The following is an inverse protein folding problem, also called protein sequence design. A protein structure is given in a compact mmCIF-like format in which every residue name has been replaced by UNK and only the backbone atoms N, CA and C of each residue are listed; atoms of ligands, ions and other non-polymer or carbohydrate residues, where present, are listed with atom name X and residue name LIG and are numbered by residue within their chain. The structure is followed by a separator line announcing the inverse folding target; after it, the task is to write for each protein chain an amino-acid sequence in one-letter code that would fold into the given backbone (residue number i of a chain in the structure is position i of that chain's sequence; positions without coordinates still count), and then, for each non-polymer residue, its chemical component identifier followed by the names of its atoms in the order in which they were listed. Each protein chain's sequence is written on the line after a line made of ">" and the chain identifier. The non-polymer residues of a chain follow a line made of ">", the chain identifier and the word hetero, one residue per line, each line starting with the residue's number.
data_IF_891569713647
#
_entry.id   IF_891569713647
#
_cell.length_a   1.000
_cell.length_b   1.000
_cell.length_c   1.000
_cell.angle_alpha   90.00
_cell.angle_beta   90.00
_cell.angle_gamma   90.00
#
_symmetry.space_group_name_H-M   'P 1'
#
loop_
_entity.id
_entity.type
_entity.pdbx_description
1 polymer ?
#
# COMPACT_ATOMS: atom_id res chain seq x y z
N UNK A 1 26.92 16.55 3.67
CA UNK A 1 26.03 16.80 3.65
C UNK A 1 24.43 16.08 4.06
N UNK A 2 23.50 16.63 4.89
CA UNK A 2 22.59 15.51 5.15
C UNK A 2 21.70 15.32 3.46
N UNK A 3 21.51 14.44 2.79
CA UNK A 3 20.75 14.47 1.41
C UNK A 3 19.40 14.28 1.98
N UNK A 4 18.51 15.59 1.54
CA UNK A 4 17.17 16.08 1.96
C UNK A 4 16.49 14.61 0.96
N UNK A 5 15.78 13.78 2.14
CA UNK A 5 14.86 12.40 1.29
C UNK A 5 13.89 13.26 0.27
N UNK A 6 14.00 12.89 -0.89
CA UNK A 6 12.68 13.22 -2.04
C UNK A 6 11.68 12.54 -1.29
N UNK A 7 10.61 12.89 -1.39
CA UNK A 7 8.97 12.47 -1.37
C UNK A 7 8.87 11.54 -2.30
N UNK A 8 8.10 10.47 -2.16
CA UNK A 8 7.74 9.80 -3.58
C UNK A 8 6.82 9.97 -4.32
N UNK A 9 6.34 11.23 -3.92
CA UNK A 9 5.87 12.44 -5.25
C UNK A 9 6.95 12.93 -6.23
N UNK A 10 7.50 13.34 -5.38
CA UNK A 10 9.02 14.00 -6.16
C UNK A 10 9.89 13.15 -7.05
N UNK A 11 10.06 12.30 -6.57
CA UNK A 11 10.48 11.18 -7.30
C UNK A 11 9.67 10.48 -8.37
N UNK A 12 8.60 9.96 -8.39
CA UNK A 12 7.59 9.24 -9.00
C UNK A 12 7.35 10.82 -10.42
N UNK A 13 7.49 12.03 -10.37
CA UNK A 13 6.90 13.04 -10.79
C UNK A 13 8.45 13.75 -12.05
N UNK A 14 9.45 13.53 -11.08
CA UNK A 14 10.73 12.98 -12.24
C UNK A 14 11.05 12.28 -13.23
N UNK A 15 10.60 11.06 -12.87
CA UNK A 15 10.62 10.17 -13.74
C UNK A 15 9.96 10.16 -14.94
N UNK A 16 8.41 10.57 -14.43
CA UNK A 16 7.25 10.90 -15.00
C UNK A 16 7.36 11.86 -16.42
N UNK A 17 8.01 13.05 -15.94
CA UNK A 17 8.30 14.22 -16.87
C UNK A 17 9.51 13.62 -17.60
N UNK A 18 10.39 12.85 -17.08
CA UNK A 18 11.53 11.84 -17.89
C UNK A 18 11.38 11.74 -19.27
N UNK A 19 10.86 10.33 -18.60
CA UNK A 19 9.66 9.38 -19.58
C UNK A 19 8.86 10.65 -20.73
N UNK A 20 7.96 11.41 -19.87
CA UNK A 20 7.41 12.01 -21.66
C UNK A 20 8.65 12.91 -22.11
N UNK A 21 9.64 13.16 -22.08
CA UNK A 21 10.96 13.95 -22.66
C UNK A 21 11.03 13.05 -23.28
N UNK A 22 11.88 11.80 -22.62
CA UNK A 22 11.94 10.38 -23.77
C UNK A 22 11.06 10.12 -24.94
N UNK A 23 10.01 9.98 -24.90
CA UNK A 23 9.12 9.89 -25.66
C UNK A 23 8.91 10.95 -26.56
N UNK A 24 9.12 11.72 -26.49
CA UNK A 24 9.27 13.11 -26.94
C UNK A 24 10.37 13.08 -28.37
N UNK A 25 11.62 12.06 -28.02
CA UNK A 25 12.70 11.72 -28.55
C UNK A 25 14.32 12.91 -27.80
N UNK A 26 14.06 13.36 -26.18
CA UNK A 26 15.09 13.93 -26.25
C UNK A 26 16.21 12.65 -25.58
N UNK A 27 17.17 12.87 -25.76
CA UNK A 27 18.28 12.10 -24.98
C UNK A 27 18.16 12.08 -23.55
N UNK A 28 18.10 10.77 -23.11
CA UNK A 28 18.07 11.01 -21.76
C UNK A 28 19.18 11.75 -20.67
N UNK A 29 20.12 12.43 -21.18
CA UNK A 29 20.80 13.20 -20.32
C UNK A 29 20.20 14.64 -20.66
N UNK A 30 19.75 15.12 -21.30
CA UNK A 30 18.74 16.16 -21.81
C UNK A 30 17.79 16.62 -20.84
N UNK A 31 17.11 15.37 -20.71
CA UNK A 31 16.15 15.35 -20.31
C UNK A 31 16.03 15.67 -19.21
N UNK A 32 16.79 15.15 -18.40
CA UNK A 32 17.18 15.59 -17.13
C UNK A 32 17.78 16.94 -16.55
N UNK A 33 18.81 17.45 -17.86
CA UNK A 33 19.53 18.62 -17.25
C UNK A 33 18.15 19.41 -17.60
N UNK A 34 17.34 19.42 -18.47
CA UNK A 34 15.98 20.25 -18.67
C UNK A 34 15.19 20.40 -16.91
N UNK A 35 15.01 19.09 -16.98
CA UNK A 35 14.07 18.72 -15.24
C UNK A 35 14.91 20.09 -14.34
N UNK A 36 16.21 19.68 -14.50
CA UNK A 36 16.96 20.30 -13.12
C UNK A 36 16.52 21.50 -13.16
N UNK A 37 16.80 22.68 -14.01
CA UNK A 37 16.35 23.62 -13.70
C UNK A 37 15.03 24.03 -13.14
N UNK A 38 13.91 23.64 -13.25
CA UNK A 38 12.63 23.05 -12.55
C UNK A 38 12.92 22.71 -10.76
N UNK A 39 14.10 22.67 -10.66
CA UNK A 39 13.77 21.82 -9.20
C UNK A 39 14.53 22.91 -8.32
N UNK A 40 14.13 22.07 -7.06
CA UNK A 40 14.54 23.40 -5.69
C UNK A 40 16.34 23.12 -5.54
N UNK A 41 16.75 23.87 -5.16
CA UNK A 41 18.44 24.06 -5.00
C UNK A 41 19.01 22.97 -4.60
N UNK A 42 18.68 22.30 -3.66
CA UNK A 42 19.26 21.21 -3.40
C UNK A 42 19.06 19.89 -4.00
N UNK A 43 18.08 19.85 -4.99
CA UNK A 43 17.98 18.64 -5.74
C UNK A 43 18.96 18.52 -7.20
N UNK A 44 18.60 19.67 -7.35
CA UNK A 44 19.54 20.54 -8.49
C UNK A 44 21.09 19.78 -8.41
N UNK A 45 21.95 20.28 -7.13
CA UNK A 45 22.88 19.41 -7.01
C UNK A 45 23.07 18.12 -6.88
N UNK A 46 22.12 17.16 -6.60
CA UNK A 46 22.08 16.09 -6.38
C UNK A 46 21.65 15.42 -8.16
N UNK A 47 21.28 16.26 -9.14
CA UNK A 47 21.05 15.70 -10.51
C UNK A 47 21.93 16.23 -11.15
N UNK A 48 23.30 17.20 -10.85
CA UNK A 48 24.46 17.67 -11.74
C UNK A 48 25.06 15.95 -11.03
N UNK A 49 25.50 15.81 -9.99
CA UNK A 49 26.05 14.41 -9.50
C UNK A 49 25.39 13.33 -10.49
N UNK A 50 24.16 13.24 -10.34
CA UNK A 50 23.69 11.94 -11.41
C UNK A 50 23.98 12.32 -12.81
N UNK A 51 23.85 12.89 -13.33
CA UNK A 51 24.39 13.27 -14.71
C UNK A 51 25.90 13.31 -14.82
N UNK A 52 26.69 13.56 -13.95
CA UNK A 52 28.17 12.94 -14.07
C UNK A 52 28.09 11.51 -13.83
N UNK A 53 27.79 10.77 -12.47
CA UNK A 53 27.73 9.55 -12.59
C UNK A 53 27.19 9.11 -14.31
N UNK A 54 26.03 9.33 -14.53
CA UNK A 54 25.72 9.19 -16.02
C UNK A 54 26.55 8.59 -17.38
N UNK A 55 27.30 9.98 -17.50
CA UNK A 55 28.33 10.32 -17.98
C UNK A 55 29.65 9.21 -18.16
N UNK A 56 29.53 8.71 -16.71
CA UNK A 56 31.01 7.95 -16.46
C UNK A 56 30.20 6.55 -16.59
N UNK A 57 28.70 6.44 -17.23
CA UNK A 57 28.80 4.71 -17.05
C UNK A 57 27.92 4.16 -16.21
N UNK A 58 27.87 4.57 -15.09
CA UNK A 58 27.09 3.84 -13.86
C UNK A 58 25.56 3.97 -14.49
N UNK A 59 24.77 2.52 -14.22
CA UNK A 59 24.07 2.02 -14.44
C UNK A 59 22.90 2.85 -13.71
N UNK A 60 21.54 3.42 -14.57
CA UNK A 60 21.04 4.32 -13.99
C UNK A 60 19.96 3.90 -12.63
N UNK A 61 19.65 2.50 -12.35
CA UNK A 61 19.15 2.02 -11.24
C UNK A 61 19.69 1.85 -10.57
N UNK A 62 21.19 2.22 -10.29
CA UNK A 62 22.12 2.08 -8.99
C UNK A 62 22.19 3.53 -8.45
N UNK A 63 22.27 4.41 -9.49
CA UNK A 63 22.29 6.16 -9.22
C UNK A 63 20.81 6.48 -8.61
N UNK A 64 19.71 6.04 -9.03
CA UNK A 64 18.63 6.07 -8.86
C UNK A 64 18.35 5.06 -7.04
N UNK A 65 19.03 4.20 -6.32
CA UNK A 65 19.17 3.55 -5.29
C UNK A 65 20.17 4.20 -4.51
N UNK A 66 21.20 4.82 -4.62
CA UNK A 66 21.96 6.01 -3.77
C UNK A 66 21.01 6.97 -3.65
N UNK A 67 20.30 8.00 -4.31
CA UNK A 67 19.56 8.63 -4.10
C UNK A 67 18.13 8.06 -2.83
N UNK A 68 17.98 7.10 -2.69
CA UNK A 68 16.92 6.41 -2.28
C UNK A 68 15.50 6.56 -3.09
N UNK A 69 15.75 6.14 -4.24
CA UNK A 69 14.40 6.13 -4.60
C UNK A 69 13.47 5.20 -4.52
N UNK A 70 12.46 4.76 -4.41
CA UNK A 70 11.71 3.82 -4.04
C UNK A 70 12.04 2.40 -4.96
N UNK A 71 12.26 1.09 -4.33
CA UNK A 71 12.52 0.00 -4.92
C UNK A 71 11.57 -0.69 -5.92
N UNK A 72 10.28 -0.11 -6.07
CA UNK A 72 9.50 -0.36 -6.88
C UNK A 72 9.66 0.46 -8.54
N UNK A 73 10.19 2.19 -8.13
CA UNK A 73 10.52 2.87 -9.48
C UNK A 73 11.73 2.29 -9.80
N UNK A 74 12.89 1.94 -9.13
CA UNK A 74 13.51 1.53 -9.39
C UNK A 74 14.02 0.64 -10.46
N UNK A 75 13.46 -0.72 -9.71
CA UNK A 75 13.03 -2.14 -10.73
C UNK A 75 12.59 -1.59 -12.07
N UNK A 76 11.47 -0.85 -11.76
CA UNK A 76 11.18 -0.37 -13.31
C UNK A 76 12.28 -0.31 -13.85
N UNK A 77 13.08 0.62 -13.51
CA UNK A 77 14.09 1.42 -14.53
C UNK A 77 15.53 0.19 -14.63
N UNK A 78 15.69 -0.59 -13.70
CA UNK A 78 16.57 -2.03 -14.15
C UNK A 78 15.89 -2.46 -15.23
N UNK A 79 14.77 -2.47 -15.40
CA UNK A 79 14.63 -3.86 -16.06
C UNK A 79 14.53 -3.09 -17.80
N UNK A 80 14.09 -1.98 -17.31
CA UNK A 80 14.10 -1.09 -18.96
C UNK A 80 15.39 -0.87 -19.52
N UNK A 81 16.27 -0.67 -18.64
CA UNK A 81 17.73 -0.33 -19.00
C UNK A 81 18.73 -2.10 -19.59
N UNK A 82 17.93 -2.47 -19.69
CA UNK A 82 18.29 -3.89 -20.71
C UNK A 82 18.52 -3.98 -21.45
N UNK A 83 16.74 -3.30 -22.21
CA UNK A 83 16.25 -3.77 -23.52
C UNK A 83 15.91 -2.02 -23.99
N UNK A 84 16.33 -1.20 -23.29
CA UNK A 84 16.05 0.26 -24.18
C UNK A 84 14.55 1.15 -24.04
N UNK A 85 13.64 0.36 -23.12
CA UNK A 85 12.54 0.81 -23.00
C UNK A 85 12.51 1.95 -22.05
N UNK A 86 12.89 2.72 -21.69
CA UNK A 86 13.38 3.48 -20.49
C UNK A 86 11.89 4.66 -20.61
N UNK A 87 11.41 4.98 -21.48
CA UNK A 87 10.34 5.90 -21.85
C UNK A 87 9.26 5.12 -20.96
N UNK A 88 8.51 4.37 -21.63
CA UNK A 88 7.58 3.46 -21.39
C UNK A 88 7.72 3.22 -19.61
N UNK A 89 8.62 2.48 -19.27
CA UNK A 89 9.20 2.15 -17.85
C UNK A 89 8.93 3.19 -16.74
N UNK A 90 9.41 4.41 -17.24
CA UNK A 90 9.42 5.74 -16.21
C UNK A 90 7.87 5.63 -16.61
N UNK A 91 7.40 6.05 -17.57
CA UNK A 91 5.76 6.53 -17.61
C UNK A 91 4.59 5.90 -16.43
N UNK A 92 5.19 4.46 -16.83
CA UNK A 92 4.03 2.87 -16.08
C UNK A 92 4.47 3.51 -14.47
N UNK A 93 6.04 3.25 -14.34
CA UNK A 93 6.16 3.00 -12.98
C UNK A 93 6.09 4.31 -12.32
N UNK A 94 6.00 5.51 -12.69
CA UNK A 94 5.64 6.91 -11.97
C UNK A 94 3.72 7.07 -11.75
N UNK A 95 3.40 6.42 -12.48
CA UNK A 95 2.19 6.86 -13.18
C UNK A 95 1.36 5.66 -11.91
N UNK A 96 2.13 4.66 -11.42
CA UNK A 96 1.57 3.76 -10.27
C UNK A 96 1.97 4.24 -9.10
N UNK A 97 3.76 5.09 -8.88
CA UNK A 97 3.69 5.53 -7.72
C UNK A 97 2.86 6.67 -7.67
N UNK A 98 2.39 8.00 -8.52
CA UNK A 98 1.54 8.40 -8.33
C UNK A 98 0.24 8.57 -8.01
N UNK A 99 -0.19 7.47 -8.39
CA UNK A 99 -1.41 6.89 -7.99
C UNK A 99 -1.38 6.47 -6.34
N UNK A 100 -0.30 6.02 -5.80
CA UNK A 100 0.20 4.97 -4.45
C UNK A 100 -0.20 5.94 -3.71
N UNK A 101 0.79 7.62 -4.02
CA UNK A 101 0.66 8.73 -3.38
C UNK A 101 -0.54 9.19 -3.40
N UNK A 102 -1.42 9.64 -4.42
CA UNK A 102 -3.07 9.99 -4.10
C UNK A 102 -4.01 9.14 -3.39
N UNK A 103 -3.74 7.85 -3.48
CA UNK A 103 -4.66 6.92 -2.22
C UNK A 103 -3.84 7.31 -0.87
N UNK A 104 -2.71 7.21 -1.12
CA UNK A 104 -2.28 7.81 0.56
C UNK A 104 -3.16 9.20 0.90
N UNK A 105 -2.69 9.94 -0.05
CA UNK A 105 -3.38 11.46 0.80
C UNK A 105 -4.62 11.35 0.59
N UNK A 106 -5.42 10.87 -0.11
CA UNK A 106 -6.88 10.32 0.06
C UNK A 106 -7.25 9.35 1.44
N UNK A 107 -6.70 8.53 1.55
CA UNK A 107 -6.60 7.91 2.88
C UNK A 107 -6.36 9.08 4.13
N UNK A 108 -5.50 9.67 4.44
CA UNK A 108 -5.25 10.31 5.05
C UNK A 108 -6.10 11.53 5.50
N UNK A 109 -6.55 11.97 4.51
CA UNK A 109 -8.12 13.03 4.08
C UNK A 109 -9.12 12.67 5.01
N UNK A 110 -9.84 11.16 4.44
CA UNK A 110 -10.76 10.58 5.07
C UNK A 110 -10.59 10.31 6.70
N UNK A 111 -9.26 10.27 6.98
CA UNK A 111 -9.18 9.41 8.42
C UNK A 111 -8.84 10.77 9.16
N UNK A 112 -8.27 12.54 8.80
CA UNK A 112 -8.77 13.23 9.67
C UNK A 112 -10.02 13.56 10.25
N UNK A 113 -11.33 14.12 9.55
CA UNK A 113 -12.38 14.20 9.97
C UNK A 113 -13.00 13.22 11.36
N UNK A 114 -12.84 11.51 11.16
CA UNK A 114 -13.31 11.01 12.25
C UNK A 114 -12.01 10.92 13.23
N UNK A 115 -10.51 10.99 13.16
CA UNK A 115 -10.01 11.61 14.41
C UNK A 115 -10.32 12.46 15.12
N UNK A 116 -10.47 13.86 14.18
CA UNK A 116 -10.67 14.59 15.11
C UNK A 116 -12.31 14.64 16.21
N UNK A 117 -12.87 14.31 15.10
CA UNK A 117 -14.43 13.58 15.67
C UNK A 117 -14.76 12.96 17.14
N UNK A 118 -13.40 11.57 17.01
CA UNK A 118 -13.40 11.00 18.43
C UNK A 118 -12.87 11.58 19.05
N UNK A 119 -11.53 12.27 18.70
CA UNK A 119 -10.96 12.84 19.90
C UNK A 119 -11.70 13.90 20.62
N UNK A 120 -13.01 14.36 20.18
CA UNK A 120 -13.86 15.23 20.71
C UNK A 120 -14.48 14.66 21.32
N UNK A 121 -15.55 13.19 20.55
CA UNK A 121 -16.53 12.78 21.46
C UNK A 121 -15.73 11.62 22.78
N UNK A 122 -14.42 11.26 22.92
CA UNK A 122 -13.62 10.32 24.01
C UNK A 122 -13.18 11.98 24.91
N UNK A 123 -13.33 13.37 24.47
CA UNK A 123 -13.31 14.25 25.51
C UNK A 123 -14.64 14.39 26.69
N UNK A 124 -15.80 14.47 25.79
CA UNK A 124 -17.27 14.18 26.24
C UNK A 124 -17.45 13.39 26.65
N UNK A 125 -16.88 11.79 26.55
CA UNK A 125 -17.22 10.90 27.15
C UNK A 125 -16.52 10.89 28.77
N UNK A 126 -14.86 11.39 28.88
CA UNK A 126 -14.57 11.77 29.97
C UNK A 126 -15.43 12.44 30.85
N UNK A 127 -15.94 13.41 30.39
CA UNK A 127 -16.41 14.52 30.76
C UNK A 127 -17.79 14.23 31.56
N UNK A 128 -18.61 13.35 30.85
CA UNK A 128 -20.03 12.64 31.16
C UNK A 128 -19.47 11.74 32.23
N UNK A 129 -18.46 10.95 32.57
CA UNK A 129 -18.15 9.76 33.42
C UNK A 129 -17.40 10.51 34.34
N UNK A 130 -16.26 11.34 34.29
CA UNK A 130 -15.75 11.99 35.68
C UNK A 130 -16.70 13.46 36.46
N UNK A 131 -17.59 13.91 35.67
CA UNK A 131 -18.18 14.98 35.76
C UNK A 131 -19.44 14.67 36.57
N UNK A 132 -20.49 14.13 35.32
CA UNK A 132 -21.48 14.19 35.01
C UNK A 132 -22.45 13.18 35.85
N UNK A 133 -21.94 12.00 35.88
CA UNK A 133 -22.60 10.45 36.12
C UNK A 133 -22.36 10.40 37.83
N UNK A 134 -21.17 11.08 38.45
CA UNK A 134 -21.11 11.18 40.01
C UNK A 134 -21.99 12.13 40.85
N UNK A 135 -22.61 13.23 39.81
CA UNK A 135 -23.54 14.09 40.35
C UNK A 135 -24.97 13.25 40.23
N UNK A 136 -24.84 12.84 39.14
CA UNK A 136 -26.53 12.23 39.23
C UNK A 136 -26.64 10.89 40.05
N UNK A 137 -25.29 10.15 40.64
CA UNK A 137 -25.47 9.59 41.41
C UNK A 137 -25.75 9.63 42.74
N UNK A 138 -24.66 11.04 43.35
CA UNK A 138 -24.85 11.51 44.23
C UNK A 138 -26.55 11.99 44.55
N UNK A 139 -27.05 12.32 43.89
CA UNK A 139 -28.74 12.90 43.88
C UNK A 139 -29.47 11.85 43.91
N UNK A 140 -29.08 10.66 42.96
CA UNK A 140 -30.30 9.62 42.92
C UNK A 140 -29.92 8.57 44.46
N UNK A 141 -29.01 8.47 45.47
CA UNK A 141 -28.80 8.05 46.32
C UNK A 141 -29.72 9.28 48.05
N UNK A 142 -29.25 10.05 47.54
CA UNK A 142 -30.21 11.46 48.43
C UNK A 142 -31.71 11.16 48.19
N UNK A 143 -32.25 10.92 46.90
CA UNK A 143 -33.74 10.54 46.60
C UNK A 143 -33.98 9.25 46.86
N UNK A 144 -33.05 8.50 47.91
CA UNK A 144 -33.27 7.07 47.81
C UNK A 144 -33.72 5.82 46.56
N UNK A 145 -33.56 6.10 45.32
CA UNK A 145 -33.52 5.98 43.95
C UNK A 145 -32.54 4.42 43.41
N UNK A 146 -32.99 3.53 42.96
CA UNK A 146 -32.06 2.69 42.68
C UNK A 146 -31.21 2.99 41.54
N UNK A 147 -30.18 2.58 41.20
CA UNK A 147 -29.54 2.93 40.29
C UNK A 147 -30.62 2.22 38.89
N UNK A 148 -30.84 2.69 37.98
CA UNK A 148 -31.02 1.90 36.72
C UNK A 148 -30.23 1.12 35.99
N UNK A 149 -31.04 0.48 35.29
CA UNK A 149 -29.81 -0.75 33.90
C UNK A 149 -29.00 0.38 33.69
N UNK A 150 -29.36 1.88 33.15
CA UNK A 150 -28.63 2.27 31.97
C UNK A 150 -27.54 2.89 32.69
N UNK A 151 -27.53 3.45 34.21
CA UNK A 151 -26.26 3.65 34.60
C UNK A 151 -25.10 2.73 35.18
N UNK A 152 -25.72 0.86 35.26
CA UNK A 152 -25.08 0.05 35.24
C UNK A 152 -24.60 -0.44 34.21
N UNK A 153 -24.72 -0.18 32.91
CA UNK A 153 -24.58 -0.27 31.60
C UNK A 153 -23.22 0.54 31.49
N UNK A 154 -23.31 2.12 31.40
CA UNK A 154 -22.21 3.02 31.83
C UNK A 154 -21.42 2.36 32.40
N UNK A 155 -21.74 2.38 33.91
CA UNK A 155 -20.45 1.80 34.51
C UNK A 155 -19.65 0.55 33.99
N UNK A 156 -20.49 -0.35 34.06
CA UNK A 156 -19.29 -1.54 33.11
C UNK A 156 -18.58 -1.07 32.08
N UNK A 157 -19.41 -0.36 31.58
CA UNK A 157 -18.33 -0.09 29.95
C UNK A 157 -17.10 1.09 30.38
N UNK A 158 -17.68 1.43 31.32
CA UNK A 158 -16.36 2.31 31.73
C UNK A 158 -15.03 1.48 32.29
N UNK A 159 -15.33 0.24 33.03
CA UNK A 159 -15.20 -0.55 33.49
C UNK A 159 -13.94 -1.73 32.85
N UNK A 160 -14.57 -1.78 31.64
CA UNK A 160 -14.03 -2.49 30.61
C UNK A 160 -13.48 -2.18 29.43
N UNK A 161 -13.40 -0.82 29.04
CA UNK A 161 -13.02 0.16 28.97
C UNK A 161 -11.00 -0.12 28.85
N UNK A 162 -10.56 0.63 30.12
CA UNK A 162 -9.51 -0.45 30.00
C UNK A 162 -8.65 -2.12 29.73
N UNK A 163 -9.58 -2.80 29.93
CA UNK A 163 -9.41 -4.25 29.19
C UNK A 163 -9.65 -4.19 27.74
N UNK A 164 -10.36 -3.83 27.24
CA UNK A 164 -10.85 -3.43 25.33
C UNK A 164 -8.76 -2.78 25.53
N UNK A 165 -8.72 -2.02 25.50
CA UNK A 165 -7.26 -1.09 25.81
C UNK A 165 -5.81 -2.63 26.01
N UNK A 166 -6.12 -3.01 27.02
CA UNK A 166 -4.82 -3.89 27.37
C UNK A 166 -4.89 -4.66 26.64
N UNK A 167 -6.22 -5.50 25.52
CA UNK A 167 -6.29 -6.87 25.19
C UNK A 167 -6.26 -6.33 23.09
N UNK A 168 -6.07 -4.53 23.00
CA UNK A 168 -5.86 -4.46 21.73
C UNK A 168 -4.21 -4.47 21.83
N UNK A 169 -3.73 -3.55 23.13
CA UNK A 169 -1.98 -3.74 22.81
C UNK A 169 -1.34 -5.02 23.15
N UNK A 170 -2.20 -5.58 23.76
CA UNK A 170 -1.53 -7.21 24.18
C UNK A 170 -1.53 -7.92 22.60
N UNK A 171 -2.93 -7.97 21.91
CA UNK A 171 -2.68 -8.12 20.48
C UNK A 171 -1.75 -7.52 19.58
N UNK A 172 -1.86 -6.33 19.48
CA UNK A 172 -0.40 -5.24 18.92
C UNK A 172 0.72 -6.35 19.09
N UNK A 173 1.35 -6.28 20.71
CA UNK A 173 2.28 -6.65 20.95
C UNK A 173 2.80 -8.23 20.43
N UNK A 174 1.73 -9.00 20.56
CA UNK A 174 1.71 -10.28 20.06
C UNK A 174 2.09 -10.25 18.80
N UNK A 175 1.32 -9.49 17.95
CA UNK A 175 1.56 -9.58 16.42
C UNK A 175 2.97 -8.80 16.03
N UNK A 176 3.47 -7.88 16.78
CA UNK A 176 4.58 -7.46 16.18
C UNK A 176 5.41 -8.38 16.62
N UNK A 177 5.61 -8.95 17.74
CA UNK A 177 6.87 -10.18 18.26
C UNK A 177 6.43 -11.02 17.18
N UNK A 178 5.44 -11.68 16.39
CA UNK A 178 5.24 -13.18 15.64
C UNK A 178 6.23 -12.24 14.24
N UNK A 179 5.66 -11.03 13.62
CA UNK A 179 6.15 -10.43 12.66
C UNK A 179 7.66 -10.43 12.51
N UNK A 180 8.47 -9.96 13.70
CA UNK A 180 9.93 -9.85 14.22
C UNK A 180 10.58 -11.27 14.09
N UNK A 181 10.10 -12.08 14.92
CA UNK A 181 10.92 -13.15 15.54
C UNK A 181 10.48 -14.53 14.03
N UNK A 182 9.17 -14.65 13.70
CA UNK A 182 8.91 -15.77 12.25
C UNK A 182 8.56 -14.84 11.38
N UNK A 183 7.61 -13.94 10.83
CA UNK A 183 7.80 -13.55 9.86
C UNK A 183 8.82 -13.01 8.88
N UNK A 184 9.73 -12.39 9.56
CA UNK A 184 10.86 -11.50 9.00
C UNK A 184 11.66 -13.07 8.62
N UNK A 185 11.75 -13.91 9.15
CA UNK A 185 13.00 -14.94 9.10
C UNK A 185 12.44 -16.20 7.68
N UNK A 186 10.66 -15.26 7.74
CA UNK A 186 10.74 -16.65 6.45
C UNK A 186 11.22 -16.03 4.69
N UNK A 187 11.29 -17.22 3.91
CA UNK A 187 11.98 -17.14 2.93
C UNK A 187 10.81 -15.54 1.92
N UNK A 188 11.27 -14.55 1.22
CA UNK A 188 10.50 -13.82 0.57
C UNK A 188 9.65 -14.29 -0.41
N UNK A 189 9.17 -15.61 -0.96
CA UNK A 189 8.14 -16.29 -1.58
C UNK A 189 7.32 -16.72 -0.81
N UNK A 190 7.60 -16.72 0.84
CA UNK A 190 6.73 -17.74 1.65
C UNK A 190 6.17 -16.20 2.73
N UNK A 191 6.46 -15.17 2.80
CA UNK A 191 6.20 -14.01 2.99
C UNK A 191 4.80 -13.74 2.20
N UNK A 192 5.30 -13.38 0.78
CA UNK A 192 4.13 -12.76 -0.33
C UNK A 192 2.90 -14.19 -0.31
N UNK A 193 3.46 -15.66 -0.53
CA UNK A 193 1.96 -16.55 -0.45
C UNK A 193 1.06 -15.57 0.82
N UNK A 194 1.96 -15.99 2.32
CA UNK A 194 1.40 -15.41 3.49
C UNK A 194 0.61 -14.17 3.39
N UNK A 195 1.21 -13.05 2.75
CA UNK A 195 -0.16 -11.97 2.51
C UNK A 195 -0.92 -12.15 2.06
N UNK A 196 -0.55 -12.71 0.28
CA UNK A 196 -1.70 -12.63 -0.60
C UNK A 196 -2.82 -13.85 0.05
N UNK A 197 -2.73 -14.62 0.85
CA UNK A 197 -3.79 -15.70 1.59
C UNK A 197 -4.51 -14.52 2.64
N UNK A 198 -4.02 -13.26 2.79
CA UNK A 198 -4.77 -12.80 3.56
C UNK A 198 -6.55 -12.18 3.39
N UNK A 199 -7.23 -12.31 3.68
CA UNK A 199 -8.50 -11.84 3.53
C UNK A 199 -8.83 -10.42 3.67
N UNK A 200 -8.95 -9.61 2.42
CA UNK A 200 -9.60 -8.48 2.13
C UNK A 200 -8.25 -7.82 1.64
N UNK A 201 -6.86 -8.03 2.04
CA UNK A 201 -5.58 -7.46 2.07
C UNK A 201 -4.79 -8.16 0.78
N UNK A 202 -5.67 -9.43 0.76
CA UNK A 202 -4.69 -10.68 0.03
C UNK A 202 -4.84 -10.70 -1.44
N UNK A 203 -6.13 -9.94 -1.79
CA UNK A 203 -6.48 -9.78 -3.31
C UNK A 203 -5.70 -8.47 -4.38
N UNK A 204 -5.47 -7.27 -2.88
CA UNK A 204 -4.90 -6.26 -2.99
C UNK A 204 -3.17 -6.72 -3.61
N UNK A 205 -2.80 -7.47 -2.66
CA UNK A 205 -1.67 -7.72 -3.34
C UNK A 205 -1.54 -8.88 -4.42
N UNK A 206 -2.11 -9.69 -4.75
CA UNK A 206 -2.05 -10.32 -6.22
C UNK A 206 -2.15 -10.03 -7.68
N UNK A 207 -3.21 -8.73 -7.27
CA UNK A 207 -3.63 -7.67 -8.56
C UNK A 207 -2.21 -6.90 -8.68
N UNK A 208 -1.36 -6.61 -7.42
CA UNK A 208 -0.58 -5.49 -7.30
C UNK A 208 1.10 -6.65 -8.05
N UNK A 209 1.19 -8.04 -7.58
CA UNK A 209 2.43 -8.23 -7.83
C UNK A 209 1.96 -9.15 -9.41
N UNK A 210 0.83 -9.61 -9.79
CA UNK A 210 0.39 -9.98 -11.18
C UNK A 210 0.54 -8.88 -12.10
N UNK A 211 0.24 -7.39 -11.60
CA UNK A 211 0.29 -6.23 -12.26
C UNK A 211 1.73 -5.87 -12.88
N UNK A 212 2.49 -6.16 -11.43
CA UNK A 212 4.27 -5.84 -11.41
C UNK A 212 4.86 -6.50 -12.80
N UNK A 213 4.49 -8.09 -12.20
CA UNK A 213 5.33 -9.40 -12.86
C UNK A 213 5.14 -9.46 -14.44
N UNK A 214 3.38 -9.12 -14.92
CA UNK A 214 3.45 -9.10 -16.33
C UNK A 214 3.92 -7.88 -17.02
N UNK A 215 3.76 -6.57 -16.56
CA UNK A 215 4.04 -5.58 -17.22
C UNK A 215 5.33 -5.79 -17.15
N UNK A 216 6.33 -5.64 -16.63
CA UNK A 216 8.52 -5.86 -16.53
C UNK A 216 8.28 -7.25 -17.47
N UNK A 217 7.48 -8.55 -17.62
CA UNK A 217 8.15 -9.46 -18.75
C UNK A 217 7.45 -8.59 -19.51
N UNK A 218 6.67 -8.32 -20.21
CA UNK A 218 5.96 -7.66 -21.30
C UNK A 218 6.68 -6.77 -22.17
N UNK A 219 7.50 -6.24 -20.99
CA UNK A 219 8.63 -5.30 -21.89
C UNK A 219 10.11 -5.88 -21.86
N UNK A 220 10.18 -7.20 -21.30
CA UNK A 220 11.30 -7.53 -21.48
C UNK A 220 11.09 -8.23 -23.06
N UNK A 221 10.03 -8.93 -22.67
CA UNK A 221 9.69 -9.97 -24.12
C UNK A 221 9.44 -8.90 -25.45
N UNK A 222 8.90 -7.90 -25.29
CA UNK A 222 9.13 -6.50 -26.31
C UNK A 222 10.18 -6.20 -26.77
N UNK A 223 10.87 -6.30 -25.73
CA UNK A 223 12.62 -6.31 -26.24
C UNK A 223 13.63 -7.37 -26.88
N UNK A 224 12.36 -8.11 -27.36
CA UNK A 224 13.02 -9.19 -28.07
C UNK A 224 13.43 -10.25 -27.13
N UNK A 225 13.63 -10.54 -26.21
CA UNK A 225 13.97 -11.60 -24.61
C UNK A 225 12.88 -12.63 -24.79
N UNK A 226 13.83 -13.36 -24.79
CA UNK A 226 12.58 -15.30 -24.29
C UNK A 226 12.11 -15.05 -22.56
N UNK A 227 10.85 -16.10 -22.86
CA UNK A 227 10.61 -16.26 -20.86
C UNK A 227 11.85 -16.35 -20.32
N UNK A 228 12.96 -17.24 -20.65
CA UNK A 228 14.32 -17.97 -19.85
C UNK A 228 15.19 -16.81 -19.43
N UNK A 229 15.29 -15.70 -20.63
CA UNK A 229 16.43 -14.38 -20.66
C UNK A 229 15.80 -13.37 -19.56
N UNK A 230 14.52 -13.34 -19.71
CA UNK A 230 13.75 -12.52 -19.25
C UNK A 230 13.53 -13.03 -17.22
N UNK A 231 13.31 -14.54 -17.11
CA UNK A 231 13.52 -14.72 -15.70
C UNK A 231 15.12 -14.47 -15.39
N UNK A 232 15.92 -14.51 -16.43
CA UNK A 232 17.60 -14.77 -15.22
C UNK A 232 17.29 -13.33 -15.09
N UNK A 233 16.99 -11.98 -15.89
CA UNK A 233 17.01 -11.05 -15.25
C UNK A 233 16.35 -10.62 -14.04
N UNK A 234 15.50 -11.47 -14.08
CA UNK A 234 14.55 -11.15 -12.50
C UNK A 234 15.79 -11.80 -11.57
N UNK A 235 16.20 -12.67 -11.78
CA UNK A 235 17.48 -13.64 -10.56
C UNK A 235 18.22 -12.36 -10.54
N UNK A 236 18.71 -11.70 -10.95
CA UNK A 236 19.85 -10.69 -11.02
C UNK A 236 19.35 -9.46 -10.62
N UNK A 237 18.26 -9.23 -9.77
CA UNK A 237 17.59 -8.00 -9.20
C UNK A 237 18.10 -7.98 -7.67
N UNK A 238 19.34 -7.96 -7.98
CA UNK A 238 20.05 -8.12 -6.28
C UNK A 238 19.41 -7.58 -5.73
N UNK A 239 18.91 -6.30 -5.38
CA UNK A 239 17.94 -5.53 -4.43
C UNK A 239 16.81 -5.68 -4.12
N UNK A 240 15.98 -6.71 -4.81
CA UNK A 240 14.57 -7.07 -4.81
C UNK A 240 14.81 -8.26 -4.29
N UNK A 241 14.99 -9.03 -3.36
CA UNK A 241 14.52 -10.05 -3.00
C UNK A 241 13.82 -11.09 -3.59
N UNK A 242 13.01 -10.72 -3.19
CA UNK A 242 11.39 -11.20 -4.02
C UNK A 242 11.53 -11.59 -5.56
N UNK A 243 12.21 -10.74 -6.48
CA UNK A 243 12.39 -10.55 -8.07
C UNK A 243 13.29 -12.27 -8.12
N UNK A 244 14.53 -11.95 -7.16
CA UNK A 244 15.84 -12.45 -7.39
C UNK A 244 15.14 -13.99 -6.98
N UNK A 245 14.82 -14.54 -6.11
CA UNK A 245 14.06 -15.93 -5.54
C UNK A 245 13.02 -15.89 -6.45
N UNK A 246 11.93 -15.41 -7.32
CA UNK A 246 11.11 -15.60 -7.79
C UNK A 246 11.58 -16.46 -9.27
N UNK A 247 12.49 -15.25 -10.32
CA UNK A 247 13.19 -15.78 -11.21
C UNK A 247 14.05 -16.78 -11.06
N UNK A 248 14.46 -17.41 -9.77
CA UNK A 248 15.30 -17.89 -10.15
C UNK A 248 14.46 -19.63 -9.94
N UNK A 249 13.58 -19.61 -9.10
CA UNK A 249 12.75 -20.92 -8.59
C UNK A 249 11.53 -20.70 -10.38
N UNK A 250 11.44 -19.97 -10.92
CA UNK A 250 10.37 -20.36 -12.26
C UNK A 250 11.65 -20.88 -13.13
N UNK A 251 12.83 -20.03 -13.47
CA UNK A 251 14.00 -20.75 -14.70
C UNK A 251 13.99 -22.04 -13.97
N UNK A 252 14.67 -22.37 -12.78
CA UNK A 252 15.10 -23.72 -12.28
C UNK A 252 13.22 -25.04 -12.76
N UNK A 253 12.02 -24.50 -12.52
CA UNK A 253 11.21 -25.16 -12.99
C UNK A 253 10.92 -24.97 -14.73
N UNK A 254 11.43 -24.35 -15.18
CA UNK A 254 11.21 -24.17 -16.82
C UNK A 254 12.36 -25.11 -17.50
N UNK A 255 13.53 -25.22 -16.98
CA UNK A 255 14.79 -25.42 -17.58
C UNK A 255 14.37 -27.10 -17.13
N UNK A 256 13.12 -27.36 -15.83
CA UNK A 256 12.70 -29.04 -16.23
C UNK A 256 12.16 -29.86 -17.05
N UNK A 257 11.32 -28.83 -17.58
CA UNK A 257 10.49 -28.09 -18.84
C UNK A 257 9.12 -28.83 -18.33
N UNK A 258 8.84 -28.27 -17.41
CA UNK A 258 7.35 -27.37 -16.76
C UNK A 258 6.94 -26.33 -17.86
N UNK A 259 5.75 -26.09 -18.51
CA UNK A 259 4.73 -25.30 -18.82
C UNK A 259 5.15 -23.83 -18.21
N UNK A 260 5.22 -22.84 -18.84
CA UNK A 260 5.42 -21.68 -17.97
C UNK A 260 4.04 -21.79 -17.18
N UNK A 261 2.57 -21.78 -18.13
CA UNK A 261 1.18 -21.26 -17.37
C UNK A 261 1.48 -22.02 -15.93
N UNK A 262 2.00 -23.43 -16.10
CA UNK A 262 1.79 -24.42 -15.06
C UNK A 262 2.56 -23.80 -13.72
N UNK A 263 3.55 -23.64 -14.10
CA UNK A 263 4.91 -22.57 -13.49
C UNK A 263 3.80 -21.57 -12.32
N UNK A 264 3.05 -20.70 -13.17
CA UNK A 264 2.34 -19.84 -12.35
C UNK A 264 1.08 -20.30 -11.23
N UNK A 265 0.61 -21.21 -11.98
CA UNK A 265 -0.69 -21.39 -10.93
C UNK A 265 -0.05 -22.03 -9.28
N UNK A 266 0.95 -22.45 -9.49
CA UNK A 266 1.65 -22.64 -8.30
C UNK A 266 1.29 -21.74 -7.14
N UNK A 267 1.85 -20.70 -7.47
CA UNK A 267 1.82 -19.09 -6.91
C UNK A 267 0.75 -18.11 -6.41
N UNK A 268 0.58 -18.59 -5.28
CA UNK A 268 -0.58 -18.23 -4.88
C UNK A 268 -1.00 -16.63 -4.53
N UNK A 269 0.45 -15.89 -5.07
CA UNK A 269 0.33 -14.48 -5.43
C UNK A 269 0.11 -13.83 -6.31
N UNK A 270 -0.17 -14.71 -7.34
CA UNK A 270 -0.84 -14.30 -9.01
C UNK A 270 -2.51 -14.51 -8.84
N UNK A 271 -2.96 -13.67 -9.52
CA UNK A 271 -4.10 -13.70 -9.37
C UNK A 271 -4.16 -15.25 -11.06
N UNK A 272 -5.18 -15.84 -10.29
CA UNK A 272 -5.21 -17.10 -11.16
C UNK A 272 -5.51 -16.96 -12.90
N UNK A 273 -5.94 -16.41 -13.21
CA UNK A 273 -6.32 -15.71 -14.65
C UNK A 273 -4.77 -15.58 -15.83
N UNK A 274 -3.83 -14.51 -14.95
CA UNK A 274 -2.43 -15.18 -15.66
C UNK A 274 -2.20 -15.88 -16.33
N UNK A 275 -2.04 -17.34 -15.38
CA UNK A 275 -1.74 -18.39 -16.12
C UNK A 275 -2.40 -19.04 -17.73
N UNK A 276 -3.86 -18.31 -17.65
CA UNK A 276 -4.61 -18.92 -18.90
C UNK A 276 -4.27 -17.56 -19.88
N UNK A 277 -3.99 -16.39 -19.41
CA UNK A 277 -3.46 -15.33 -20.13
C UNK A 277 -1.84 -15.65 -21.14
N UNK A 278 -1.31 -15.86 -20.02
CA UNK A 278 0.11 -16.78 -20.40
C UNK A 278 0.25 -17.67 -21.67
N UNK A 279 -0.88 -18.85 -21.34
CA UNK A 279 -1.05 -19.88 -21.99
C UNK A 279 -1.65 -19.01 -23.39
N UNK A 280 -2.76 -18.46 -23.64
CA UNK A 280 -3.30 -17.66 -24.96
C UNK A 280 -2.46 -17.17 -25.41
N UNK A 281 -1.46 -16.09 -25.15
CA UNK A 281 -0.73 -15.61 -25.66
C UNK A 281 0.27 -16.20 -26.29
N UNK A 282 0.80 -17.06 -25.55
CA UNK A 282 2.32 -18.44 -25.99
C UNK A 282 1.57 -19.03 -27.79
N UNK A 283 0.15 -19.64 -27.51
CA UNK A 283 -0.57 -20.37 -28.23
C UNK A 283 -0.73 -19.99 -29.50
N UNK A 284 -1.04 -18.20 -29.14
CA UNK A 284 -1.06 -17.17 -30.71
C UNK A 284 0.04 -16.29 -30.74
N UNK A 285 0.68 -16.83 -30.12
CA UNK A 285 2.59 -16.03 -30.27
C UNK A 285 2.75 -14.36 -30.42
N UNK A 286 1.89 -14.01 -29.23
CA UNK A 286 1.49 -12.55 -28.92
C UNK A 286 1.08 -12.28 -27.44
N UNK A 287 2.04 -13.08 -26.75
CA UNK A 287 2.36 -13.60 -25.00
C UNK A 287 2.35 -11.94 -25.05
N UNK A 288 3.58 -11.21 -25.52
CA UNK A 288 3.80 -9.56 -25.00
C UNK A 288 2.79 -9.09 -25.04
N UNK A 289 1.91 -8.75 -25.76
CA UNK A 289 0.97 -7.70 -25.75
C UNK A 289 -0.28 -8.13 -25.05
N UNK A 290 -0.62 -9.32 -25.08
CA UNK A 290 -1.48 -10.14 -23.72
C UNK A 290 -1.17 -10.09 -22.14
N UNK A 291 0.12 -10.22 -22.17
CA UNK A 291 0.75 -9.49 -20.47
C UNK A 291 0.70 -8.29 -20.52
N UNK A 292 0.78 -7.02 -21.46
CA UNK A 292 0.60 -5.58 -21.14
C UNK A 292 -0.71 -5.22 -21.02
N UNK A 293 -1.42 -6.10 -21.94
CA UNK A 293 -3.05 -5.65 -21.55
C UNK A 293 -3.39 -5.93 -20.35
N UNK A 294 -3.25 -7.60 -20.08
CA UNK A 294 -3.92 -7.87 -18.51
C UNK A 294 -2.75 -6.76 -17.41
N UNK A 295 -1.87 -6.39 -17.61
CA UNK A 295 -1.01 -5.67 -16.38
C UNK A 295 -1.92 -4.20 -16.38
N UNK A 296 -2.64 -3.87 -17.35
CA UNK A 296 -3.56 -2.73 -17.39
C UNK A 296 -4.74 -3.08 -16.61
N UNK A 297 -5.22 -4.00 -16.89
CA UNK A 297 -6.56 -4.66 -16.57
C UNK A 297 -6.56 -4.78 -15.01
N UNK A 298 -5.43 -5.11 -14.67
CA UNK A 298 -5.03 -5.44 -13.02
C UNK A 298 -4.76 -4.04 -12.11
N UNK A 299 -4.28 -3.28 -13.05
CA UNK A 299 -3.88 -1.94 -12.39
C UNK A 299 -5.53 -2.04 -12.18
N UNK A 300 -6.37 -1.25 -13.39
CA UNK A 300 -7.48 -0.65 -13.43
C UNK A 300 -8.05 -1.47 -11.87
N UNK A 301 -8.16 -2.71 -12.18
CA UNK A 301 -8.93 -3.53 -11.22
C UNK A 301 -8.53 -3.15 -9.61
N UNK A 302 -7.15 -3.01 -9.40
CA UNK A 302 -6.76 -2.71 -8.74
C UNK A 302 -7.05 -0.90 -7.89
N UNK A 303 -7.03 -0.17 -8.87
CA UNK A 303 -7.87 1.43 -8.74
C UNK A 303 -9.36 1.12 -8.15
N UNK A 304 -10.17 0.17 -9.03
CA UNK A 304 -11.57 0.39 -8.67
C UNK A 304 -12.02 -0.35 -7.35
N UNK A 305 -11.05 -1.46 -6.70
CA UNK A 305 -10.95 -1.70 -5.53
C UNK A 305 -10.73 -0.76 -4.65
N UNK A 306 -9.42 0.17 -4.87
CA UNK A 306 -9.30 0.79 -3.66
C UNK A 306 -10.25 2.06 -3.35
N UNK A 307 -11.02 2.51 -4.34
CA UNK A 307 -11.76 3.52 -4.94
C UNK A 307 -13.45 2.89 -3.72
N UNK A 308 -14.16 1.72 -4.11
CA UNK A 308 -14.66 0.97 -3.44
C UNK A 308 -14.68 0.89 -2.02
N UNK A 309 -13.24 0.24 -1.57
CA UNK A 309 -12.96 0.28 -0.44
C UNK A 309 -12.88 2.12 0.64
N UNK A 310 -12.44 2.90 -0.18
CA UNK A 310 -12.87 4.11 0.47
C UNK A 310 -14.31 4.62 0.87
N UNK A 311 -15.13 4.03 -0.17
CA UNK A 311 -16.45 4.21 0.06
C UNK A 311 -17.18 3.18 1.03
N UNK A 312 -16.48 2.29 1.11
CA UNK A 312 -17.18 1.59 2.20
C UNK A 312 -16.98 2.02 3.59
N UNK A 313 -15.50 2.50 3.70
CA UNK A 313 -14.80 2.46 5.04
C UNK A 313 -15.48 4.10 6.14
N UNK A 314 -15.98 5.04 5.03
CA UNK A 314 -16.62 6.58 5.42
C UNK A 314 -18.03 5.97 6.23
N UNK A 315 -18.70 5.57 5.57
CA UNK A 315 -20.11 4.94 6.40
C UNK A 315 -19.92 4.20 7.84
N UNK A 316 -18.81 3.48 7.66
CA UNK A 316 -18.43 2.50 8.63
C UNK A 316 -17.96 3.21 10.05
N UNK A 317 -17.07 4.24 9.56
CA UNK A 317 -16.65 5.31 10.87
C UNK A 317 -17.57 5.94 11.43
N UNK A 318 -18.65 7.02 10.21
CA UNK A 318 -19.43 7.91 10.57
C UNK A 318 -20.49 7.08 11.65
N UNK A 319 -20.90 5.72 11.55
CA UNK A 319 -22.20 4.62 12.01
C UNK A 319 -21.65 4.35 13.06
N UNK A 320 -20.86 4.19 13.33
CA UNK A 320 -19.40 3.54 14.92
C UNK A 320 -19.38 4.93 15.64
N UNK A 321 -19.21 6.26 14.98
CA UNK A 321 -19.13 7.23 16.04
C UNK A 321 -20.86 7.70 16.48
N UNK A 322 -21.89 7.32 15.53
CA UNK A 322 -23.22 8.08 15.50
C UNK A 322 -23.44 7.26 17.08
N UNK A 323 -23.59 5.93 16.88
CA UNK A 323 -23.75 5.02 17.48
C UNK A 323 -23.41 5.10 18.93
N UNK A 324 -22.16 5.66 19.40
CA UNK A 324 -21.43 5.86 20.36
C UNK A 324 -22.12 7.52 20.83
N UNK A 325 -22.15 8.74 20.29
CA UNK A 325 -22.83 9.66 20.77
C UNK A 325 -24.41 9.80 20.79
N UNK A 326 -24.91 8.78 19.70
CA UNK A 326 -26.69 8.72 20.70
C UNK A 326 -26.37 8.13 22.14
N UNK A 327 -25.40 6.67 21.93
CA UNK A 327 -25.63 6.04 23.28
C UNK A 327 -25.06 6.96 24.40
N UNK A 328 -24.12 8.03 24.16
CA UNK A 328 -23.75 8.82 25.64
C UNK A 328 -25.24 10.34 25.42
N UNK A 329 -25.88 10.38 24.69
CA UNK A 329 -27.04 11.28 24.61
C UNK A 329 -28.32 10.43 25.80
N UNK A 330 -28.21 9.21 25.13
CA UNK A 330 -29.16 8.35 26.19
C UNK A 330 -28.65 8.53 27.76
N UNK A 331 -27.36 8.15 27.60
CA UNK A 331 -26.78 8.12 29.04
C UNK A 331 -26.36 9.37 30.20
N UNK A 332 -26.91 10.83 29.59
CA UNK A 332 -27.74 11.85 30.27
C UNK A 332 -28.70 11.58 30.30
N UNK A 333 -29.74 11.71 29.57
CA UNK A 333 -31.32 12.15 29.60
C UNK A 333 -31.84 10.88 30.41
N UNK A 334 -31.86 9.94 29.94
CA UNK A 334 -32.62 8.54 31.06
C UNK A 334 -32.32 8.71 32.18
N UNK A 335 -31.57 8.92 32.79
CA UNK A 335 -31.50 9.14 34.54
C UNK A 335 -32.77 10.59 34.53
N UNK A 336 -32.33 11.74 34.25
CA UNK A 336 -32.87 13.03 33.96
C UNK A 336 -34.29 12.62 33.91
N UNK A 337 -34.85 11.70 32.68
CA UNK A 337 -36.50 11.62 32.87
C UNK A 337 -36.68 10.49 34.29
N UNK A 338 -36.39 9.73 34.53
CA UNK A 338 -36.54 9.43 35.57
C UNK A 338 -36.75 9.96 37.03
N UNK A 339 -35.80 11.07 37.48
CA UNK A 339 -36.01 11.95 37.97
C UNK A 339 -37.02 12.93 37.74
N UNK A 340 -37.95 13.16 36.90
CA UNK A 340 -38.97 13.94 36.21
C UNK A 340 -40.00 12.97 37.27
N UNK A 341 -40.42 11.60 36.90
CA UNK A 341 -40.99 10.71 36.65
C UNK A 341 -41.26 9.96 37.91
N UNK A 342 -39.92 10.41 38.51
CA UNK A 342 -39.61 10.17 40.65
C UNK A 342 -40.71 11.00 41.36
N UNK A 343 -41.26 11.95 41.05
CA UNK A 343 -42.32 12.85 41.67
C UNK A 343 -43.63 12.70 41.48
#
# INVERSE_FOLDING_TARGET
>A
MKRRKWSLKEQADFLKKTGELLARGYPLADAIQSLSYQMKKAHQEEVTQFLSDLKEGHPLHKILLDLRFHKTLVGFVYFAEQHGSLSDAFRDGSAMMLRRNSDTEKLKKLLVYPVVLIFMTFFLFLFVEKILLPQYTSLFQSMNLKPNLFMKVVYFTGDIFPLIVCVTLLTLFLSLNYYFFKFKKFSPIKQKTLLSSTPFLGSFYRLFTTHYFSIQLSYLLGGGLSILESLKLFEEHDKHSFDRQLGKEMQEQLSTGNSFEDILKRYKFFEEELSFIVKHGQENGKLEQELLFYSKYCMSTLELKTDKCFKIIQPILYSFIGIIIVSMYLAILLPMFQLLDGF
#
